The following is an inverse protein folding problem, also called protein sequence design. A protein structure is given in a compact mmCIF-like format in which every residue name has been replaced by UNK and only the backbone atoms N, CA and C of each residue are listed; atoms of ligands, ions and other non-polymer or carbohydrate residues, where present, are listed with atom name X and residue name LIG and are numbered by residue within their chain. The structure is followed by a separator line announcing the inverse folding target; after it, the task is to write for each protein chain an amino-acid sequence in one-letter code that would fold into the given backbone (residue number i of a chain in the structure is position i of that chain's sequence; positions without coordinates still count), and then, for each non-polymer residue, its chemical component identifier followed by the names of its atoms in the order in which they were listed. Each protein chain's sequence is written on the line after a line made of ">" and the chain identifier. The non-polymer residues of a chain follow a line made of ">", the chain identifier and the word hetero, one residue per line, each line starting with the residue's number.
data_IF_897764749053
#
_entry.id   IF_897764749053
#
_cell.length_a   1.000
_cell.length_b   1.000
_cell.length_c   1.000
_cell.angle_alpha   90.00
_cell.angle_beta   90.00
_cell.angle_gamma   90.00
#
_symmetry.space_group_name_H-M   'P 1'
#
loop_
_entity.id
_entity.type
_entity.pdbx_description
1 polymer ?
#
# COMPACT_ATOMS: atom_id res chain seq x y z
N UNK A 1 -17.88 -30.78 26.11
CA UNK A 1 -19.44 -31.44 25.58
C UNK A 1 -19.33 -31.59 24.19
N UNK A 2 -19.33 -33.00 23.51
CA UNK A 2 -19.15 -32.99 21.94
C UNK A 2 -19.99 -33.05 21.81
N UNK A 3 -20.34 -32.88 20.46
CA UNK A 3 -21.40 -33.48 19.34
C UNK A 3 -20.96 -33.47 18.05
N UNK A 4 -20.22 -34.02 17.44
CA UNK A 4 -19.82 -35.02 16.53
C UNK A 4 -21.33 -35.58 15.50
N UNK A 5 -21.87 -35.64 15.10
CA UNK A 5 -22.77 -36.35 14.49
C UNK A 5 -22.45 -37.12 12.91
N UNK A 6 -22.01 -38.25 13.13
CA UNK A 6 -21.45 -39.16 12.29
C UNK A 6 -22.97 -39.50 11.38
N UNK A 7 -22.77 -39.66 10.47
CA UNK A 7 -24.01 -40.38 9.35
C UNK A 7 -23.28 -41.50 8.18
N UNK A 8 -23.92 -42.76 8.70
CA UNK A 8 -22.95 -44.12 8.52
C UNK A 8 -24.28 -45.13 7.08
N UNK A 9 -24.01 -45.45 6.65
CA UNK A 9 -24.56 -46.49 5.59
C UNK A 9 -26.18 -46.28 4.99
N UNK A 10 -25.80 -46.31 3.73
CA UNK A 10 -26.24 -48.01 3.09
C UNK A 10 -25.99 -48.51 1.74
N UNK A 11 -24.64 -49.52 1.94
CA UNK A 11 -24.70 -50.48 0.24
C UNK A 11 -25.46 -51.05 -0.47
N UNK A 12 -25.59 -50.55 -1.88
CA UNK A 12 -25.95 -51.72 -2.27
C UNK A 12 -26.02 -51.46 -4.17
N UNK A 13 -24.80 -52.75 -5.01
CA UNK A 13 -24.99 -53.05 -6.05
C UNK A 13 -24.70 -52.66 -7.18
N UNK A 14 -23.01 -52.55 -7.93
CA UNK A 14 -22.61 -52.99 -9.33
C UNK A 14 -23.43 -53.29 -10.23
N UNK A 15 -22.52 -52.34 -11.23
CA UNK A 15 -22.31 -53.18 -12.31
C UNK A 15 -20.84 -52.45 -13.25
N UNK A 16 -20.28 -53.42 -13.61
CA UNK A 16 -18.61 -53.14 -14.65
C UNK A 16 -19.39 -52.72 -15.88
N UNK A 17 -18.31 -52.31 -16.26
CA UNK A 17 -18.10 -51.90 -18.01
C UNK A 17 -16.83 -51.30 -18.19
N UNK A 18 -15.74 -51.81 -18.33
CA UNK A 18 -14.71 -52.35 -19.50
C UNK A 18 -13.78 -50.89 -19.88
N UNK A 19 -12.35 -50.15 -19.15
CA UNK A 19 -11.07 -50.07 -19.70
C UNK A 19 -10.58 -50.76 -20.71
N UNK A 20 -10.66 -50.17 -22.46
CA UNK A 20 -9.77 -51.07 -23.54
C UNK A 20 -8.45 -50.16 -23.67
N UNK A 21 -7.59 -50.36 -23.42
CA UNK A 21 -6.12 -50.08 -23.98
C UNK A 21 -6.28 -50.56 -25.02
N UNK A 22 -6.23 -50.25 -26.42
CA UNK A 22 -5.30 -51.03 -27.79
C UNK A 22 -4.19 -50.32 -28.19
N UNK A 23 -2.86 -51.42 -27.51
CA UNK A 23 -2.01 -51.51 -28.55
C UNK A 23 -2.11 -51.87 -29.63
N UNK A 24 -1.35 -51.15 -30.38
CA UNK A 24 -0.96 -51.83 -31.90
C UNK A 24 0.45 -51.98 -32.90
N UNK A 25 -0.08 -53.02 -33.27
CA UNK A 25 1.31 -54.35 -33.52
C UNK A 25 2.34 -53.73 -34.67
N UNK A 26 3.31 -54.25 -34.59
CA UNK A 26 4.52 -54.34 -36.14
C UNK A 26 4.17 -55.09 -37.05
N UNK A 27 4.47 -55.33 -37.91
CA UNK A 27 5.32 -55.84 -39.19
C UNK A 27 4.93 -55.25 -40.41
N UNK A 28 6.46 -55.40 -41.38
CA UNK A 28 5.76 -53.62 -42.22
C UNK A 28 5.14 -54.40 -44.15
N UNK A 29 5.36 -53.86 -44.81
CA UNK A 29 5.45 -53.64 -46.16
C UNK A 29 5.89 -52.46 -47.32
N UNK A 30 6.79 -51.92 -47.77
CA UNK A 30 6.93 -51.47 -49.13
C UNK A 30 6.54 -50.10 -49.78
N UNK A 31 7.57 -48.94 -49.27
CA UNK A 31 7.90 -48.67 -51.12
C UNK A 31 7.56 -48.24 -51.73
N UNK A 32 7.97 -46.88 -51.68
CA UNK A 32 7.87 -45.82 -53.16
C UNK A 32 6.74 -44.75 -52.74
N UNK A 33 6.54 -43.53 -52.41
CA UNK A 33 5.71 -42.54 -52.98
C UNK A 33 5.82 -41.22 -52.10
N UNK A 34 7.48 -40.72 -52.62
CA UNK A 34 8.30 -39.67 -52.30
C UNK A 34 7.31 -38.49 -53.46
N UNK A 35 7.55 -37.19 -52.17
CA UNK A 35 6.80 -36.03 -53.58
C UNK A 35 5.20 -35.75 -54.07
N UNK A 36 4.61 -35.58 -52.52
CA UNK A 36 3.48 -34.07 -53.32
C UNK A 36 2.28 -34.34 -51.84
N UNK A 37 2.83 -34.18 -50.90
CA UNK A 37 1.69 -33.00 -50.00
C UNK A 37 2.02 -32.27 -48.79
N UNK A 38 3.43 -31.45 -49.36
CA UNK A 38 3.96 -30.34 -48.74
C UNK A 38 3.50 -29.02 -48.74
N UNK A 39 1.86 -28.75 -48.20
CA UNK A 39 1.46 -27.86 -48.17
C UNK A 39 0.13 -27.23 -47.29
N UNK A 40 0.52 -27.98 -46.26
CA UNK A 40 -0.46 -27.78 -44.67
C UNK A 40 0.66 -27.01 -43.88
N UNK A 41 0.97 -26.07 -43.72
CA UNK A 41 1.83 -25.75 -42.82
C UNK A 41 0.87 -25.45 -41.55
N UNK A 42 1.07 -25.93 -40.38
CA UNK A 42 0.47 -25.80 -38.95
C UNK A 42 1.10 -24.81 -38.40
N UNK A 43 0.28 -23.62 -38.48
CA UNK A 43 1.32 -22.65 -38.14
C UNK A 43 1.22 -23.13 -36.34
N UNK A 44 2.15 -23.46 -35.94
CA UNK A 44 2.52 -23.19 -34.85
C UNK A 44 2.39 -21.69 -34.17
N UNK A 45 1.64 -21.79 -32.85
CA UNK A 45 1.91 -20.47 -32.32
C UNK A 45 3.06 -19.81 -32.50
N UNK A 46 3.18 -18.65 -33.08
CA UNK A 46 4.23 -18.15 -32.80
C UNK A 46 4.62 -17.93 -31.21
N UNK A 47 5.48 -18.93 -30.54
CA UNK A 47 6.15 -18.70 -29.00
C UNK A 47 7.26 -17.75 -29.01
N UNK A 48 7.24 -16.69 -29.44
CA UNK A 48 7.95 -15.66 -29.12
C UNK A 48 7.15 -14.03 -28.75
N UNK A 49 6.08 -14.10 -28.12
CA UNK A 49 5.12 -13.38 -26.75
C UNK A 49 6.39 -12.58 -26.36
N UNK A 50 7.24 -11.81 -26.40
CA UNK A 50 8.06 -11.21 -25.83
C UNK A 50 7.34 -11.06 -24.40
N UNK A 51 8.21 -10.59 -23.44
CA UNK A 51 7.05 -9.85 -22.03
C UNK A 51 6.58 -8.96 -22.40
N UNK A 52 4.87 -8.70 -22.25
CA UNK A 52 4.22 -7.90 -23.03
C UNK A 52 4.04 -6.60 -21.70
N UNK A 53 4.57 -6.84 -20.73
CA UNK A 53 5.02 -6.11 -19.49
C UNK A 53 5.86 -4.54 -20.50
N UNK A 54 6.18 -4.13 -21.22
CA UNK A 54 7.24 -3.23 -21.55
C UNK A 54 5.98 -2.26 -22.22
N UNK A 55 5.58 -3.06 -23.23
CA UNK A 55 4.48 -2.46 -24.26
C UNK A 55 3.17 -1.75 -23.15
N UNK A 56 2.82 -2.65 -22.03
CA UNK A 56 1.47 -2.51 -20.90
C UNK A 56 2.21 -1.42 -20.23
N UNK A 57 3.12 -1.27 -19.58
CA UNK A 57 3.75 -0.29 -18.96
C UNK A 57 3.55 1.55 -19.69
N UNK A 58 4.28 1.30 -20.91
CA UNK A 58 4.49 2.41 -22.19
C UNK A 58 2.62 2.69 -22.02
N UNK A 59 2.28 1.81 -22.43
CA UNK A 59 0.48 2.08 -22.70
C UNK A 59 -0.14 3.09 -21.66
N UNK A 60 -0.15 2.28 -20.49
CA UNK A 60 -0.45 2.79 -19.20
C UNK A 60 0.21 4.43 -18.81
N UNK A 61 1.18 4.07 -19.14
CA UNK A 61 2.21 5.73 -18.87
C UNK A 61 1.70 7.10 -19.40
N UNK A 62 1.87 6.64 -21.12
CA UNK A 62 1.03 7.49 -22.31
C UNK A 62 -0.50 7.93 -21.94
N UNK A 63 -1.35 6.99 -21.23
CA UNK A 63 -2.67 7.15 -20.92
C UNK A 63 -2.75 7.89 -19.68
N UNK A 64 -1.93 7.72 -18.76
CA UNK A 64 -1.69 8.84 -18.10
C UNK A 64 -1.51 10.05 -17.77
N UNK A 65 -0.58 10.36 -18.90
CA UNK A 65 -0.17 11.37 -18.92
C UNK A 65 -1.02 12.22 -19.74
N UNK A 66 -2.00 11.76 -21.10
CA UNK A 66 -2.66 12.13 -21.82
C UNK A 66 -3.87 12.68 -20.83
N UNK A 67 -4.20 12.03 -19.99
CA UNK A 67 -5.63 12.09 -18.54
C UNK A 67 -5.28 13.39 -17.86
N UNK A 68 -3.88 13.39 -17.50
CA UNK A 68 -3.54 14.20 -16.28
C UNK A 68 -3.13 15.55 -17.27
N UNK A 69 -2.87 15.55 -18.87
CA UNK A 69 -2.85 16.76 -19.36
C UNK A 69 -4.04 17.65 -19.65
N UNK A 70 -5.27 16.73 -19.38
CA UNK A 70 -6.79 17.30 -19.79
C UNK A 70 -7.29 17.89 -18.64
N UNK A 71 -6.97 16.92 -17.60
CA UNK A 71 -7.10 17.04 -15.96
C UNK A 71 -6.62 18.48 -15.60
N UNK A 72 -5.62 18.62 -15.44
CA UNK A 72 -4.34 19.80 -15.55
C UNK A 72 -5.20 21.22 -16.38
N UNK A 73 -5.22 20.85 -17.37
CA UNK A 73 -5.87 21.75 -18.19
C UNK A 73 -7.25 22.44 -17.87
N UNK A 74 -8.18 21.84 -17.58
CA UNK A 74 -9.01 21.94 -16.78
C UNK A 74 -9.27 22.56 -15.32
N UNK A 75 -8.38 22.11 -14.17
CA UNK A 75 -8.30 22.37 -13.29
C UNK A 75 -7.36 24.06 -13.65
N UNK A 76 -6.75 23.90 -14.27
CA UNK A 76 -6.29 25.66 -14.53
C UNK A 76 -7.66 26.43 -14.90
N UNK A 77 -8.03 26.09 -15.60
CA UNK A 77 -9.25 26.43 -16.41
C UNK A 77 -9.75 27.26 -15.03
N UNK A 78 -10.77 26.45 -14.39
CA UNK A 78 -11.62 26.16 -13.27
C UNK A 78 -10.29 27.23 -11.76
N UNK A 79 -9.39 26.69 -11.70
CA UNK A 79 -8.78 27.94 -10.91
C UNK A 79 -9.25 28.93 -11.10
N UNK A 80 -8.64 29.44 -12.55
CA UNK A 80 -8.35 30.54 -12.82
C UNK A 80 -9.51 31.63 -13.20
N UNK A 81 -10.38 30.60 -13.49
CA UNK A 81 -11.92 31.45 -14.01
C UNK A 81 -12.59 31.97 -11.90
N UNK A 82 -12.00 30.94 -11.40
CA UNK A 82 -12.59 31.36 -9.43
C UNK A 82 -11.97 32.01 -9.19
N UNK A 83 -10.71 32.37 -9.06
CA UNK A 83 -9.64 33.99 -8.79
C UNK A 83 -9.77 34.98 -9.58
N UNK A 84 -10.11 34.72 -11.22
CA UNK A 84 -10.36 36.57 -11.92
C UNK A 84 -11.76 36.52 -11.48
N UNK A 85 -12.97 35.93 -10.98
CA UNK A 85 -14.43 35.95 -10.46
C UNK A 85 -14.08 36.76 -9.07
N UNK A 86 -14.85 37.62 -8.40
CA UNK A 86 -15.13 37.94 -7.06
C UNK A 86 -16.07 36.85 -6.36
N UNK A 87 -16.44 35.69 -6.80
CA UNK A 87 -17.43 34.86 -6.40
C UNK A 87 -16.40 33.94 -5.35
N UNK A 88 -15.27 33.51 -5.31
CA UNK A 88 -14.61 33.20 -3.96
C UNK A 88 -14.46 34.34 -3.11
N UNK A 89 -14.15 35.21 -3.06
CA UNK A 89 -14.36 36.63 -2.54
C UNK A 89 -15.80 36.61 -1.59
N UNK A 90 -16.67 37.10 -2.22
CA UNK A 90 -17.74 36.97 -1.69
C UNK A 90 -18.72 35.97 -0.53
N UNK A 91 -18.07 34.34 -1.44
CA UNK A 91 -18.24 33.60 -0.79
C UNK A 91 -17.69 33.04 0.89
N UNK A 92 -16.41 33.84 0.55
CA UNK A 92 -15.28 33.66 1.86
C UNK A 92 -16.12 35.27 2.80
N UNK A 93 -16.48 36.14 2.09
CA UNK A 93 -17.12 36.92 2.97
C UNK A 93 -18.16 36.31 3.79
N UNK A 94 -19.10 35.89 3.60
CA UNK A 94 -20.42 35.31 3.96
C UNK A 94 -20.34 33.33 4.56
N UNK A 95 -19.29 33.02 5.00
CA UNK A 95 -18.66 31.63 5.11
C UNK A 95 -18.57 32.01 6.50
N UNK A 96 -18.73 31.46 7.75
CA UNK A 96 -18.41 31.05 9.11
C UNK A 96 -17.13 30.47 8.90
N UNK A 97 -16.45 31.08 9.33
CA UNK A 97 -14.57 30.26 9.58
C UNK A 97 -14.87 28.77 9.73
N UNK A 98 -15.23 28.26 10.87
CA UNK A 98 -15.57 27.22 11.47
C UNK A 98 -15.96 26.02 10.25
N UNK A 99 -17.30 26.54 8.96
CA UNK A 99 -17.89 25.86 8.18
C UNK A 99 -16.31 25.41 7.02
N UNK A 100 -15.36 26.35 6.76
CA UNK A 100 -14.47 25.91 5.97
C UNK A 100 -13.69 24.83 6.55
N UNK A 101 -13.58 24.14 7.71
CA UNK A 101 -12.36 23.48 8.27
C UNK A 101 -12.95 22.35 9.01
N UNK A 102 -14.24 22.36 9.23
CA UNK A 102 -15.30 21.17 10.36
C UNK A 102 -15.53 20.27 9.57
N UNK A 103 -15.96 20.45 8.73
CA UNK A 103 -16.72 19.43 7.35
C UNK A 103 -15.56 18.63 6.85
N UNK A 104 -14.29 19.24 6.20
CA UNK A 104 -13.45 18.54 6.29
C UNK A 104 -12.62 17.54 7.47
N UNK A 105 -12.69 17.71 8.37
CA UNK A 105 -12.60 17.16 9.59
C UNK A 105 -13.18 16.02 9.76
N UNK A 106 -14.39 16.04 9.97
CA UNK A 106 -15.73 15.08 10.43
C UNK A 106 -15.77 14.45 8.83
N UNK A 107 -15.68 14.81 7.72
CA UNK A 107 -15.40 13.81 6.36
C UNK A 107 -14.07 12.65 6.92
N UNK A 108 -13.07 13.12 6.81
CA UNK A 108 -11.87 12.46 6.93
C UNK A 108 -11.84 11.18 8.54
N UNK A 109 -12.39 12.24 9.75
CA UNK A 109 -12.61 11.08 10.30
C UNK A 109 -13.76 9.84 10.43
N UNK A 110 -14.65 10.34 9.94
CA UNK A 110 -15.28 8.96 9.08
C UNK A 110 -14.94 8.11 8.06
N UNK A 111 -14.02 8.30 7.42
CA UNK A 111 -13.14 7.68 6.05
C UNK A 111 -12.21 7.17 6.68
N UNK A 112 -11.47 7.85 7.33
CA UNK A 112 -10.12 7.57 7.43
C UNK A 112 -10.03 6.66 9.15
N UNK A 113 -10.67 7.13 10.48
CA UNK A 113 -11.50 6.03 11.35
C UNK A 113 -12.35 5.60 11.48
N UNK A 114 -13.50 6.05 11.61
CA UNK A 114 -14.49 5.13 11.62
C UNK A 114 -14.98 3.89 10.94
N UNK A 115 -14.47 4.21 9.42
CA UNK A 115 -14.55 2.92 8.28
C UNK A 115 -13.72 2.10 8.59
N UNK A 116 -12.46 2.08 8.42
CA UNK A 116 -11.00 1.27 8.99
C UNK A 116 -11.52 0.34 10.66
N UNK A 117 -11.95 1.32 11.30
CA UNK A 117 -12.33 0.78 12.45
C UNK A 117 -13.45 -0.65 12.96
N UNK A 118 -14.44 -0.27 12.06
CA UNK A 118 -15.95 -1.06 11.74
C UNK A 118 -15.53 -2.62 10.75
N UNK A 119 -13.97 -2.12 10.03
CA UNK A 119 -13.92 -3.50 9.09
C UNK A 119 -12.71 -4.45 9.92
N UNK A 120 -12.01 -3.53 11.42
CA UNK A 120 -11.20 -4.38 11.91
C UNK A 120 -11.60 -5.64 12.42
N UNK A 121 -11.14 -6.43 12.99
CA UNK A 121 -12.32 -8.00 13.09
C UNK A 121 -12.65 -7.46 14.64
N UNK A 122 -12.14 -7.02 15.45
CA UNK A 122 -12.44 -6.69 16.90
C UNK A 122 -13.12 -4.88 16.74
N UNK A 123 -14.21 -4.23 15.92
CA UNK A 123 -13.96 -2.82 16.69
C UNK A 123 -14.07 -2.38 17.74
N UNK A 124 -12.61 -1.48 17.80
CA UNK A 124 -12.49 -0.72 19.43
C UNK A 124 -12.57 -1.60 20.45
N UNK A 125 -11.94 -3.23 20.31
CA UNK A 125 -11.85 -4.28 21.38
C UNK A 125 -13.63 -4.44 22.26
N UNK A 126 -14.36 -4.07 21.95
CA UNK A 126 -15.30 -3.75 22.45
C UNK A 126 -16.76 -4.68 21.31
N UNK A 127 -16.51 -5.03 20.27
CA UNK A 127 -17.23 -5.81 19.35
C UNK A 127 -16.97 -7.00 19.16
N UNK A 128 -17.14 -7.85 19.23
CA UNK A 128 -16.56 -9.80 18.74
C UNK A 128 -16.66 -9.68 17.28
N UNK A 129 -16.77 -9.25 16.36
CA UNK A 129 -17.08 -9.17 15.16
C UNK A 129 -16.93 -8.40 14.49
N UNK A 130 -16.30 -8.18 13.42
CA UNK A 130 -16.50 -6.93 12.29
C UNK A 130 -17.83 -6.57 12.06
N UNK A 131 -18.23 -4.85 11.96
CA UNK A 131 -19.55 -4.58 11.60
C UNK A 131 -19.58 -4.65 9.97
N UNK A 132 -18.76 -4.50 9.43
CA UNK A 132 -18.28 -4.30 7.82
C UNK A 132 -17.80 -5.44 7.25
N UNK A 133 -18.78 -7.06 7.65
CA UNK A 133 -18.57 -8.04 7.14
C UNK A 133 -18.00 -7.99 5.47
N UNK A 134 -16.79 -8.68 4.75
CA UNK A 134 -16.97 -9.35 3.69
C UNK A 134 -17.62 -10.01 3.20
N UNK A 135 -17.97 -10.49 2.40
CA UNK A 135 -19.21 -11.96 2.01
C UNK A 135 -18.51 -13.18 1.88
N UNK A 136 -16.83 -13.15 1.75
CA UNK A 136 -16.20 -14.14 2.25
C UNK A 136 -15.97 -14.79 4.06
N UNK A 137 -16.07 -13.55 5.04
CA UNK A 137 -16.16 -14.09 6.11
C UNK A 137 -16.77 -15.34 6.50
N UNK A 138 -15.94 -16.28 6.93
CA UNK A 138 -15.90 -17.21 7.40
C UNK A 138 -16.08 -18.27 6.48
N UNK A 139 -15.51 -18.27 5.17
CA UNK A 139 -15.12 -19.23 4.31
C UNK A 139 -13.50 -19.57 4.79
N UNK A 140 -13.59 -21.08 4.86
CA UNK A 140 -11.97 -21.33 4.74
C UNK A 140 -10.89 -21.29 3.72
N UNK A 141 -11.30 -21.52 2.34
CA UNK A 141 -10.97 -21.24 1.11
C UNK A 141 -11.74 -20.21 0.28
N UNK A 142 -11.52 -19.45 -0.53
CA UNK A 142 -11.91 -18.85 -1.37
C UNK A 142 -11.75 -18.76 -2.88
N UNK A 143 -12.42 -19.63 -2.92
CA UNK A 143 -12.11 -19.96 -5.39
C UNK A 143 -12.53 -19.00 -6.20
N UNK A 144 -13.25 -17.68 -5.74
CA UNK A 144 -13.62 -16.72 -6.47
C UNK A 144 -13.18 -15.26 -5.88
N UNK A 145 -12.86 -14.58 -7.01
CA UNK A 145 -12.41 -12.82 -6.56
C UNK A 145 -13.49 -12.31 -5.41
N UNK A 146 -12.70 -11.80 -4.84
CA UNK A 146 -13.60 -11.20 -3.41
C UNK A 146 -14.47 -10.48 -3.31
N UNK A 147 -16.01 -10.49 -3.65
CA UNK A 147 -16.79 -9.69 -4.11
C UNK A 147 -16.75 -7.61 -3.59
N UNK A 148 -17.19 -7.07 -4.59
CA UNK A 148 -17.06 -5.89 -3.91
C UNK A 148 -18.71 -5.61 -3.32
N UNK A 149 -18.21 -5.09 -1.95
CA UNK A 149 -19.22 -4.79 -1.04
C UNK A 149 -20.04 -3.17 -1.10
N UNK A 150 -21.25 -3.23 -1.08
CA UNK A 150 -22.07 -1.62 -0.89
C UNK A 150 -20.71 -0.88 -0.26
N UNK A 151 -20.53 -1.03 1.17
CA UNK A 151 -19.94 -0.38 1.92
C UNK A 151 -18.22 -0.16 1.75
N UNK A 152 -17.62 -1.05 0.17
CA UNK A 152 -16.77 -0.37 -0.47
C UNK A 152 -16.89 0.57 -1.46
N UNK A 153 -17.73 0.54 -1.83
CA UNK A 153 -17.85 1.56 -2.86
C UNK A 153 -18.23 2.80 -2.48
N UNK A 154 -19.03 3.27 -1.50
CA UNK A 154 -19.22 4.32 -0.40
C UNK A 154 -18.15 4.56 -0.49
N UNK A 155 -17.02 3.40 0.21
CA UNK A 155 -15.74 4.13 0.88
C UNK A 155 -15.18 5.16 -0.43
N UNK A 156 -15.52 4.09 -1.61
CA UNK A 156 -14.12 5.01 -2.69
C UNK A 156 -14.95 5.94 -3.29
N UNK A 157 -16.12 6.23 -3.04
CA UNK A 157 -16.79 7.33 -3.46
C UNK A 157 -16.77 8.64 -2.57
N UNK A 158 -16.42 8.02 -1.25
CA UNK A 158 -16.30 9.26 -0.11
C UNK A 158 -14.72 9.86 -0.40
N UNK A 159 -13.46 8.80 -0.58
CA UNK A 159 -12.49 8.94 -0.84
C UNK A 159 -12.14 9.63 -2.15
N UNK A 160 -13.01 9.57 -3.18
CA UNK A 160 -12.95 10.49 -4.18
C UNK A 160 -13.27 11.93 -4.14
N UNK A 161 -14.24 12.29 -3.02
CA UNK A 161 -15.02 12.99 -2.85
C UNK A 161 -13.95 14.13 -2.03
N UNK A 162 -13.40 13.29 -0.74
CA UNK A 162 -12.73 14.09 -0.40
C UNK A 162 -11.61 14.58 -0.49
N UNK A 163 -10.85 13.52 -1.50
CA UNK A 163 -9.29 14.20 -2.47
C UNK A 163 -9.59 15.03 -3.64
N UNK A 164 -10.82 14.63 -4.58
CA UNK A 164 -10.73 15.46 -5.71
C UNK A 164 -11.62 16.91 -5.53
N UNK A 165 -12.19 16.99 -4.37
CA UNK A 165 -13.21 18.38 -3.80
C UNK A 165 -13.03 18.66 -2.80
N UNK A 166 -13.14 18.20 -1.89
CA UNK A 166 -13.13 18.90 -0.56
C UNK A 166 -11.69 19.56 -0.16
N UNK A 167 -10.58 18.39 -0.60
CA UNK A 167 -9.33 19.05 -0.11
C UNK A 167 -8.61 20.65 -1.04
N UNK A 168 -9.03 20.41 -2.20
CA UNK A 168 -8.60 20.96 -3.27
C UNK A 168 -9.91 22.90 -2.80
N UNK A 169 -10.73 22.79 -2.77
CA UNK A 169 -11.85 23.82 -2.37
C UNK A 169 -11.44 24.54 -1.07
N UNK A 170 -10.27 23.67 0.29
CA UNK A 170 -10.34 24.57 1.27
C UNK A 170 -8.92 25.11 0.70
N UNK A 171 -7.94 24.54 0.00
CA UNK A 171 -6.74 24.80 -0.15
C UNK A 171 -7.15 26.21 -0.71
N UNK A 172 -7.55 25.95 -2.01
CA UNK A 172 -7.54 27.35 -2.90
C UNK A 172 -8.31 28.57 -1.96
N UNK A 173 -9.20 28.08 -1.42
CA UNK A 173 -9.99 29.20 -0.20
C UNK A 173 -9.00 29.51 0.77
N UNK A 174 -7.94 28.82 1.21
CA UNK A 174 -6.73 29.28 2.69
C UNK A 174 -5.96 30.03 1.56
N UNK A 175 -5.63 29.63 0.56
CA UNK A 175 -4.28 30.42 -0.58
C UNK A 175 -5.17 31.70 -0.81
N UNK A 176 -6.50 31.51 -1.25
CA UNK A 176 -6.78 33.21 -1.29
C UNK A 176 -6.88 34.31 -0.23
N UNK A 177 -7.40 33.79 0.99
CA UNK A 177 -7.89 34.48 1.80
C UNK A 177 -6.78 34.39 2.63
N UNK A 178 -5.19 34.23 2.56
CA UNK A 178 -3.77 34.18 3.29
C UNK A 178 -2.63 34.84 2.61
N UNK A 179 -3.47 34.61 1.22
CA UNK A 179 -2.61 35.66 0.90
C UNK A 179 -1.61 36.99 0.66
N UNK A 180 -2.85 37.65 0.55
CA UNK A 180 -2.38 38.84 0.83
C UNK A 180 -1.60 39.58 2.55
N UNK A 181 -2.17 38.67 3.45
CA UNK A 181 -1.75 38.94 4.30
C UNK A 181 -0.46 38.49 4.76
N UNK A 182 -0.01 37.52 4.10
CA UNK A 182 1.35 37.16 4.15
C UNK A 182 2.26 38.05 3.21
N UNK A 183 1.61 38.64 2.00
CA UNK A 183 2.57 39.13 1.50
C UNK A 183 2.92 40.59 1.96
N UNK A 184 1.70 41.34 2.53
CA UNK A 184 2.04 42.56 3.18
C UNK A 184 2.83 42.34 4.43
N UNK A 185 3.19 41.11 5.27
CA UNK A 185 4.15 41.03 6.57
C UNK A 185 5.68 41.04 5.55
N UNK A 186 5.57 39.59 4.52
CA UNK A 186 6.70 39.72 3.86
C UNK A 186 6.98 39.76 2.69
N UNK A 187 7.04 41.45 2.48
CA UNK A 187 7.30 41.68 1.28
C UNK A 187 8.08 40.86 -0.07
N UNK A 188 8.99 41.13 0.43
CA UNK A 188 10.01 40.28 -0.63
C UNK A 188 10.08 38.75 -0.91
N UNK A 189 9.65 37.83 0.67
CA UNK A 189 9.49 36.42 0.63
C UNK A 189 8.31 35.67 0.50
N UNK A 190 7.24 36.70 0.69
CA UNK A 190 5.74 36.41 0.95
C UNK A 190 5.22 35.79 -0.24
N UNK A 191 5.20 35.75 -1.57
CA UNK A 191 4.89 35.03 -3.01
C UNK A 191 5.86 34.10 -2.89
N UNK A 192 7.20 33.65 -2.44
CA UNK A 192 7.83 32.46 -2.67
C UNK A 192 7.23 31.39 -1.28
N UNK A 193 7.05 31.97 -0.10
CA UNK A 193 6.15 31.31 0.94
C UNK A 193 4.89 30.71 0.86
N UNK A 194 3.97 31.60 0.16
CA UNK A 194 2.70 31.18 -0.60
C UNK A 194 2.96 29.70 -1.48
N UNK A 195 3.87 29.81 -2.44
CA UNK A 195 3.87 28.58 -3.50
C UNK A 195 4.73 27.39 -2.67
N UNK A 196 5.62 27.75 -1.82
CA UNK A 196 6.17 26.98 -0.90
C UNK A 196 5.24 25.68 -0.45
N UNK A 197 4.31 26.48 0.37
CA UNK A 197 3.23 26.13 1.45
C UNK A 197 1.83 25.91 0.48
N UNK A 198 1.39 26.45 -0.48
CA UNK A 198 0.71 25.43 -1.39
C UNK A 198 0.48 24.73 -1.81
N UNK A 199 1.82 24.39 -2.85
CA UNK A 199 2.54 23.33 -3.11
C UNK A 199 2.52 21.86 -2.04
N UNK A 200 2.92 22.37 -0.62
CA UNK A 200 3.03 20.94 -0.07
C UNK A 200 1.66 20.58 0.27
N UNK A 201 0.76 21.54 1.31
CA UNK A 201 -0.56 21.30 1.15
C UNK A 201 -1.42 20.53 0.20
N UNK A 202 -1.08 21.10 -1.30
CA UNK A 202 -1.96 20.12 -2.25
C UNK A 202 -1.33 18.96 -2.41
N UNK A 203 0.16 19.19 -2.51
CA UNK A 203 0.51 17.27 -2.69
C UNK A 203 0.61 16.67 -1.64
N UNK A 204 0.14 17.28 -0.06
CA UNK A 204 0.14 16.31 0.95
C UNK A 204 -1.21 15.42 0.80
N UNK A 205 -2.33 16.47 0.59
CA UNK A 205 -3.78 15.98 -0.17
C UNK A 205 -3.67 15.07 -0.85
N UNK A 206 -2.70 14.96 -1.82
CA UNK A 206 -3.22 13.72 -2.94
C UNK A 206 -1.95 12.75 -2.91
N UNK A 207 -1.22 12.97 -1.81
CA UNK A 207 0.00 11.12 -1.82
C UNK A 207 -0.62 10.52 -0.29
N UNK A 208 -1.37 11.69 0.44
CA UNK A 208 -1.58 10.44 1.93
C UNK A 208 -2.60 11.58 2.67
N UNK A 209 -4.26 11.47 1.95
CA UNK A 209 -5.20 11.70 2.88
C UNK A 209 -5.18 11.27 4.01
N UNK A 210 -5.35 10.21 4.27
CA UNK A 210 -5.47 9.58 5.57
C UNK A 210 -5.12 10.65 7.27
N UNK A 211 -3.63 11.12 6.79
CA UNK A 211 -3.44 11.85 7.83
C UNK A 211 -4.14 13.14 7.93
N UNK A 212 -4.46 13.84 6.60
CA UNK A 212 -4.65 15.16 6.81
C UNK A 212 -5.65 15.90 7.26
N UNK A 213 -6.76 15.21 8.11
CA UNK A 213 -7.75 15.41 8.81
C UNK A 213 -7.57 15.81 9.88
N UNK A 214 -6.64 15.05 10.48
CA UNK A 214 -5.60 15.00 11.89
C UNK A 214 -4.93 16.70 11.94
N UNK A 215 -4.03 16.77 10.87
CA UNK A 215 -3.05 17.69 10.48
C UNK A 215 -3.92 18.91 10.29
N UNK A 216 -4.87 18.94 10.07
CA UNK A 216 -6.32 20.01 9.65
C UNK A 216 -6.62 20.16 11.23
N UNK A 217 -7.16 19.10 11.94
CA UNK A 217 -7.93 19.41 13.37
C UNK A 217 -6.59 20.02 14.00
N UNK A 218 -5.80 19.30 14.11
CA UNK A 218 -4.28 19.83 14.92
C UNK A 218 -4.35 21.60 14.74
N UNK A 219 -4.06 21.79 14.17
CA UNK A 219 -3.54 22.86 12.96
C UNK A 219 -4.46 24.01 13.89
N UNK A 220 -6.24 23.81 13.48
CA UNK A 220 -7.10 24.56 13.82
C UNK A 220 -7.32 24.63 15.14
N UNK A 221 -7.04 23.54 16.20
CA UNK A 221 -7.43 23.52 17.69
C UNK A 221 -6.43 24.03 18.41
N UNK A 222 -5.13 23.97 17.82
CA UNK A 222 -3.69 24.56 18.85
C UNK A 222 -3.51 25.85 18.55
N UNK A 223 -3.46 26.50 17.09
CA UNK A 223 -3.34 28.04 17.00
C UNK A 223 -4.58 28.72 17.40
N UNK A 224 -5.86 28.55 17.00
CA UNK A 224 -7.46 29.33 17.79
C UNK A 224 -7.02 28.88 19.56
N UNK A 225 -6.76 27.88 20.06
CA UNK A 225 -7.40 27.80 21.58
C UNK A 225 -5.76 28.11 22.22
N UNK A 226 -4.80 27.23 21.78
CA UNK A 226 -3.92 26.87 22.79
C UNK A 226 -2.49 28.24 22.40
N UNK A 227 -2.46 28.71 21.38
CA UNK A 227 -1.15 29.25 20.98
C UNK A 227 -1.82 30.43 19.86
N UNK A 228 -2.85 31.38 19.86
CA UNK A 228 -3.20 32.51 19.43
C UNK A 228 -2.13 33.15 18.60
N UNK A 229 -1.09 33.67 19.77
CA UNK A 229 -0.49 34.98 19.82
C UNK A 229 1.19 34.24 18.88
N UNK A 230 1.14 32.94 18.36
CA UNK A 230 2.11 32.58 17.46
C UNK A 230 2.02 32.71 16.26
N UNK A 231 0.76 32.26 15.99
CA UNK A 231 -0.52 32.08 14.19
C UNK A 231 -0.04 33.26 13.78
N UNK A 232 0.58 32.91 12.19
CA UNK A 232 0.60 34.02 11.51
C UNK A 232 -0.42 34.06 10.42
N UNK A 233 -0.48 32.71 9.50
CA UNK A 233 -2.19 32.43 8.70
C UNK A 233 -1.82 30.81 8.64
N UNK A 234 -3.25 30.77 8.34
CA UNK A 234 -3.18 29.20 8.35
C UNK A 234 -2.33 28.17 7.67
N UNK A 235 -2.13 28.95 6.25
CA UNK A 235 -1.08 28.16 4.58
C UNK A 235 0.09 27.83 6.15
N UNK A 236 0.84 29.01 6.80
CA UNK A 236 2.22 29.14 7.35
C UNK A 236 1.78 28.01 8.34
N UNK A 237 1.19 28.08 9.27
CA UNK A 237 0.59 27.01 10.40
C UNK A 237 0.32 25.72 10.13
N UNK A 238 -0.29 25.42 9.24
CA UNK A 238 -0.80 24.47 8.59
C UNK A 238 0.77 23.42 7.78
N UNK A 239 1.50 24.56 7.13
CA UNK A 239 3.06 23.69 6.66
C UNK A 239 3.98 23.28 7.42
N UNK A 240 3.89 24.07 9.05
CA UNK A 240 4.56 23.73 10.43
C UNK A 240 4.17 22.80 10.64
N UNK A 241 3.06 22.42 11.14
CA UNK A 241 1.84 21.37 11.95
C UNK A 241 2.16 20.20 10.50
N UNK A 242 2.04 20.11 9.66
CA UNK A 242 2.33 19.07 8.73
C UNK A 242 3.81 18.18 8.93
N UNK A 243 4.52 19.10 9.58
CA UNK A 243 5.91 18.53 9.72
C UNK A 243 6.08 17.73 11.41
N UNK A 244 5.14 18.64 12.34
CA UNK A 244 4.86 18.49 13.85
C UNK A 244 4.78 16.82 13.64
N UNK A 245 3.43 17.15 12.71
CA UNK A 245 2.74 15.61 13.03
C UNK A 245 3.25 14.50 12.37
N UNK A 246 4.29 14.60 11.03
CA UNK A 246 4.97 13.08 10.17
C UNK A 246 5.84 12.76 11.71
N UNK A 247 6.38 14.20 11.63
CA UNK A 247 7.70 13.63 13.12
C UNK A 247 7.25 13.07 14.60
N UNK A 248 6.29 13.56 14.61
CA UNK A 248 5.55 12.69 15.86
C UNK A 248 4.91 11.43 15.78
N UNK A 249 4.49 11.43 14.38
CA UNK A 249 3.80 9.64 14.13
C UNK A 249 5.47 9.08 14.12
N UNK A 250 6.15 9.31 13.56
CA UNK A 250 7.34 8.37 13.49
C UNK A 250 8.06 8.37 14.69
N UNK A 251 7.99 8.96 15.63
CA UNK A 251 8.52 9.11 17.13
C UNK A 251 7.62 8.25 17.79
N UNK A 252 6.49 8.36 17.73
CA UNK A 252 5.25 7.23 18.06
C UNK A 252 5.29 5.46 17.22
N UNK A 253 5.67 5.42 16.31
CA UNK A 253 6.15 4.09 15.89
C UNK A 253 7.33 3.61 16.54
N UNK A 254 8.09 4.44 16.61
CA UNK A 254 9.33 3.82 16.95
C UNK A 254 9.03 3.83 18.72
N UNK A 255 8.70 4.74 19.41
CA UNK A 255 8.25 3.73 20.80
C UNK A 255 7.75 2.70 20.70
N UNK A 256 6.26 2.72 20.29
CA UNK A 256 5.65 1.47 19.90
C UNK A 256 6.53 0.12 19.70
N UNK A 257 7.38 0.17 18.29
CA UNK A 257 8.34 -0.78 18.23
C UNK A 257 9.15 -1.06 19.36
N UNK A 258 10.19 -0.19 20.21
CA UNK A 258 10.49 -0.51 21.14
C UNK A 258 9.94 -0.70 22.54
N UNK A 259 8.77 -0.14 22.72
CA UNK A 259 8.05 -0.99 24.07
C UNK A 259 7.78 -2.73 23.04
N UNK A 260 7.00 -2.73 22.28
CA UNK A 260 6.46 -4.31 22.01
C UNK A 260 8.15 -5.18 21.76
N UNK A 261 9.33 -4.59 21.55
CA UNK A 261 10.76 -5.42 21.57
C UNK A 261 11.09 -5.71 22.92
N UNK A 262 10.68 -4.57 23.66
CA UNK A 262 11.22 -5.17 24.84
C UNK A 262 10.62 -5.28 25.89
N UNK A 263 9.53 -5.81 25.78
CA UNK A 263 8.03 -6.40 26.24
C UNK A 263 8.64 -7.90 27.11
N UNK A 264 8.43 -7.73 28.21
CA UNK A 264 8.81 -9.15 29.14
C UNK A 264 7.82 -10.10 28.82
N UNK A 265 7.15 -10.07 28.30
CA UNK A 265 6.30 -10.82 27.72
C UNK A 265 6.37 -11.84 26.18
N UNK A 266 6.81 -11.36 25.47
CA UNK A 266 7.64 -11.59 24.39
C UNK A 266 8.84 -12.83 24.61
N UNK A 267 8.82 -13.50 25.33
CA UNK A 267 9.73 -14.52 25.50
C UNK A 267 10.07 -15.55 24.39
N UNK A 268 10.26 -15.28 23.20
CA UNK A 268 10.71 -16.24 22.03
C UNK A 268 11.96 -15.95 21.73
N UNK A 269 12.63 -15.29 22.73
CA UNK A 269 14.17 -15.15 22.21
C UNK A 269 14.69 -16.42 22.83
N UNK A 270 15.15 -17.10 22.55
CA UNK A 270 15.95 -17.97 22.69
C UNK A 270 16.97 -17.91 23.42
N UNK A 271 17.41 -16.80 23.94
CA UNK A 271 19.19 -16.58 24.54
C UNK A 271 18.84 -16.06 25.74
N UNK A 272 19.55 -16.75 27.23
CA UNK A 272 19.56 -15.76 28.31
C UNK A 272 19.92 -14.77 28.60
N UNK A 273 20.77 -14.18 27.63
CA UNK A 273 21.20 -12.50 26.73
C UNK A 273 20.22 -11.61 27.30
N UNK A 274 18.95 -11.93 26.93
CA UNK A 274 17.45 -11.07 26.83
C UNK A 274 17.26 -10.36 28.12
N UNK A 275 17.41 -11.75 28.74
CA UNK A 275 16.89 -12.00 30.75
C UNK A 275 17.83 -10.73 30.93
N UNK A 276 19.06 -10.77 30.68
CA UNK A 276 19.82 -10.51 31.85
C UNK A 276 19.93 -8.77 30.91
N UNK A 277 20.24 -8.78 29.94
CA UNK A 277 20.01 -6.86 28.90
C UNK A 277 18.58 -6.14 29.47
N UNK A 278 17.27 -7.12 29.58
CA UNK A 278 16.00 -5.94 30.03
C UNK A 278 16.59 -5.25 30.93
N UNK A 279 16.88 -5.49 32.37
CA UNK A 279 17.10 -5.24 33.53
C UNK A 279 17.91 -4.36 33.37
N UNK A 280 19.35 -3.86 32.85
CA UNK A 280 20.12 -3.59 32.54
C UNK A 280 19.81 -1.93 31.50
N UNK A 281 18.68 -1.98 30.89
CA UNK A 281 18.13 -1.57 29.97
C UNK A 281 17.21 -0.46 30.46
N UNK A 282 16.87 -0.53 31.34
CA UNK A 282 15.27 0.38 32.33
C UNK A 282 16.27 1.58 33.04
N UNK A 283 17.97 1.73 33.19
CA UNK A 283 18.30 2.76 33.32
C UNK A 283 18.66 3.94 32.35
N UNK A 284 18.66 3.24 31.40
CA UNK A 284 18.45 3.65 30.30
C UNK A 284 17.56 4.09 28.99
N UNK A 285 16.50 4.07 29.81
CA UNK A 285 15.04 4.52 29.23
C UNK A 285 14.88 5.72 29.03
N UNK A 286 15.50 6.95 29.69
CA UNK A 286 15.86 8.40 28.86
C UNK A 286 16.31 8.35 27.94
N UNK A 287 17.80 7.46 28.16
CA UNK A 287 18.68 7.75 27.14
C UNK A 287 18.12 6.96 25.61
N UNK A 288 17.22 5.89 25.91
CA UNK A 288 16.39 5.44 24.61
C UNK A 288 15.78 6.17 23.86
N UNK A 289 14.45 7.22 24.98
CA UNK A 289 13.38 7.92 24.55
C UNK A 289 14.01 8.95 23.75
N UNK A 290 15.21 9.73 24.46
CA UNK A 290 15.92 11.09 23.35
C UNK A 290 16.73 10.53 22.32
N UNK A 291 16.97 9.37 22.17
CA UNK A 291 17.75 8.53 20.86
C UNK A 291 16.53 8.61 19.97
N UNK A 292 15.53 7.91 20.47
CA UNK A 292 14.43 7.49 19.62
C UNK A 292 13.85 9.07 18.70
N UNK A 293 13.61 10.06 19.97
CA UNK A 293 13.70 11.40 19.51
C UNK A 293 14.18 12.40 18.09
N UNK A 294 15.50 12.07 18.43
CA UNK A 294 16.46 12.59 17.73
C UNK A 294 16.67 11.34 16.89
N UNK A 295 16.58 10.08 16.84
CA UNK A 295 15.70 9.29 15.30
C UNK A 295 15.00 9.74 14.48
N UNK A 296 14.06 10.24 15.13
CA UNK A 296 12.32 10.49 14.46
C UNK A 296 12.66 11.91 13.75
N UNK A 297 13.82 13.20 14.46
CA UNK A 297 13.98 14.19 13.59
C UNK A 297 14.81 13.63 12.29
N UNK A 298 15.51 13.19 12.49
CA UNK A 298 16.41 12.58 11.18
C UNK A 298 16.26 11.63 10.38
N UNK A 299 15.08 11.25 10.81
CA UNK A 299 14.49 9.49 9.88
C UNK A 299 15.46 8.87 9.92
N UNK A 300 16.02 8.40 10.77
CA UNK A 300 17.00 7.41 10.77
C UNK A 300 16.12 5.90 11.82
N UNK A 301 16.61 4.48 10.80
CA UNK A 301 16.72 3.81 11.71
C UNK A 301 16.81 3.28 12.85
N UNK A 302 15.73 2.64 13.76
CA UNK A 302 16.92 2.01 15.14
C UNK A 302 16.90 0.67 14.98
N UNK A 303 17.90 0.37 15.02
CA UNK A 303 18.84 -1.30 15.27
C UNK A 303 18.74 -1.55 17.00
N UNK A 304 18.97 -2.71 16.97
CA UNK A 304 18.74 -3.38 18.46
C UNK A 304 19.96 -4.01 17.81
N UNK A 305 20.92 -3.71 18.84
CA UNK A 305 22.74 -4.18 19.17
C UNK A 305 22.44 -5.90 19.77
N UNK A 306 22.64 -6.53 19.15
CA UNK A 306 23.21 -7.84 19.63
C UNK A 306 21.78 -8.54 20.17
N UNK A 307 20.45 -8.39 19.00
CA UNK A 307 19.28 -8.12 19.15
C UNK A 307 19.22 -7.94 20.78
N UNK A 308 19.63 -7.02 21.56
CA UNK A 308 19.43 -7.21 23.08
C UNK A 308 18.33 -5.41 22.94
N UNK A 309 18.02 -4.85 24.25
CA UNK A 309 16.87 -4.31 24.74
C UNK A 309 18.06 -2.79 25.15
N UNK A 310 19.32 -2.66 24.01
CA UNK A 310 19.92 -1.39 23.47
C UNK A 310 19.80 -1.37 22.04
N UNK A 311 19.47 -0.15 21.62
CA UNK A 311 19.48 0.32 20.28
C UNK A 311 20.16 1.27 19.94
N UNK A 312 20.48 1.25 19.03
CA UNK A 312 21.45 2.24 17.99
C UNK A 312 20.87 2.55 16.57
N UNK A 313 21.18 4.29 16.66
CA UNK A 313 20.70 4.75 15.11
C UNK A 313 21.69 4.38 14.33
N UNK A 314 20.63 4.36 12.50
CA UNK A 314 22.29 4.07 12.26
C UNK A 314 22.01 5.26 11.23
N UNK A 315 21.97 4.89 9.62
CA UNK A 315 22.66 6.06 8.91
C UNK A 315 20.57 5.76 8.21
N UNK A 316 20.35 7.64 7.55
CA UNK A 316 18.98 7.16 6.57
C UNK A 316 19.20 6.38 5.74
N UNK A 317 18.34 5.22 5.33
CA UNK A 317 17.95 4.74 4.44
C UNK A 317 16.74 4.86 3.68
N UNK A 318 16.98 4.45 2.53
CA UNK A 318 16.07 4.66 1.41
C UNK A 318 14.67 3.80 1.59
N UNK A 319 12.96 4.51 1.56
CA UNK A 319 12.35 3.49 1.58
C UNK A 319 12.55 2.19 1.05
N UNK A 320 13.07 2.10 -0.27
CA UNK A 320 13.16 1.22 -1.74
C UNK A 320 14.01 0.31 -0.64
N UNK A 321 14.21 -0.71 -0.45
CA UNK A 321 15.21 -2.00 0.32
C UNK A 321 15.97 -1.85 -1.38
N UNK A 322 17.54 -2.45 -1.01
CA UNK A 322 18.47 -2.11 -1.75
C UNK A 322 18.62 -3.44 -2.09
N UNK A 323 17.98 -4.37 -3.13
CA UNK A 323 18.25 -5.42 -3.55
C UNK A 323 18.76 -5.49 -4.40
N UNK A 324 19.61 -7.01 -4.89
CA UNK A 324 19.86 -7.35 -5.78
C UNK A 324 19.12 -8.22 -6.45
N UNK A 325 18.62 -7.48 -8.08
CA UNK A 325 17.96 -7.86 -8.88
C UNK A 325 18.01 -9.14 -9.29
N UNK A 326 17.15 -10.54 -8.44
CA UNK A 326 17.29 -11.68 -8.63
C UNK A 326 16.60 -11.86 -9.63
N UNK A 327 17.98 -12.05 -10.97
CA UNK A 327 16.81 -12.04 -12.56
C UNK A 327 16.53 -13.65 -12.41
N UNK A 328 15.48 -13.73 -11.92
CA UNK A 328 14.87 -15.36 -11.95
C UNK A 328 14.38 -15.23 -13.50
N UNK A 329 15.21 -15.45 -14.44
CA UNK A 329 14.78 -16.09 -16.01
C UNK A 329 14.43 -17.52 -15.37
N UNK A 330 13.19 -17.84 -15.73
CA UNK A 330 12.73 -19.04 -15.84
C UNK A 330 13.42 -20.24 -16.70
N UNK A 331 14.07 -21.12 -16.03
CA UNK A 331 14.86 -22.31 -16.48
C UNK A 331 13.69 -22.92 -17.33
N UNK A 332 13.26 -22.81 -18.65
CA UNK A 332 12.66 -23.56 -19.20
C UNK A 332 13.66 -24.86 -19.89
N UNK A 333 13.49 -26.14 -19.43
CA UNK A 333 13.85 -27.24 -20.20
C UNK A 333 14.26 -27.38 -21.68
N UNK A 334 13.39 -26.52 -22.11
CA UNK A 334 13.51 -26.51 -23.56
C UNK A 334 14.69 -25.50 -24.00
N UNK A 335 14.99 -24.85 -23.15
CA UNK A 335 16.16 -23.53 -22.76
C UNK A 335 17.26 -24.17 -22.17
N UNK A 336 17.95 -25.41 -21.53
CA UNK A 336 18.53 -26.10 -21.20
C UNK A 336 20.03 -26.53 -21.87
N UNK A 337 21.19 -26.13 -22.01
CA UNK A 337 21.52 -27.49 -22.95
C UNK A 337 21.18 -28.70 -22.10
N UNK A 338 21.28 -30.40 -22.93
CA UNK A 338 21.10 -31.37 -22.38
C UNK A 338 22.29 -31.85 -21.31
N UNK A 339 23.37 -31.30 -21.51
CA UNK A 339 24.43 -31.51 -20.77
C UNK A 339 24.09 -30.48 -19.41
N UNK A 340 23.28 -29.92 -18.56
CA UNK A 340 22.99 -28.97 -17.43
C UNK A 340 22.34 -29.91 -16.99
N UNK A 341 21.52 -30.79 -17.71
CA UNK A 341 20.03 -31.65 -17.01
C UNK A 341 20.63 -32.85 -16.72
N UNK A 342 21.41 -33.07 -17.24
CA UNK A 342 22.48 -34.56 -17.19
C UNK A 342 23.44 -34.51 -15.89
N UNK A 343 24.16 -33.66 -15.81
CA UNK A 343 25.37 -33.30 -15.00
C UNK A 343 25.15 -32.92 -13.84
N UNK A 344 23.86 -31.78 -13.93
CA UNK A 344 23.90 -31.21 -12.44
C UNK A 344 22.27 -31.62 -12.53
N UNK A 345 22.39 -32.82 -11.71
CA UNK A 345 21.23 -33.19 -10.46
C UNK A 345 21.71 -32.61 -9.20
N UNK A 346 21.57 -31.03 -9.18
CA UNK A 346 20.96 -30.38 -8.28
C UNK A 346 20.26 -30.47 -7.60
N UNK A 347 19.86 -31.38 -6.33
CA UNK A 347 18.50 -31.54 -5.73
C UNK A 347 17.76 -30.16 -6.05
N UNK A 348 17.93 -28.54 -5.31
CA UNK A 348 17.29 -28.09 -5.41
C UNK A 348 17.50 -26.70 -6.48
N UNK A 349 17.43 -27.20 -7.31
CA UNK A 349 17.38 -26.42 -9.09
C UNK A 349 15.82 -26.36 -9.15
N UNK A 350 15.17 -27.56 -8.91
CA UNK A 350 13.65 -27.46 -9.58
C UNK A 350 13.10 -26.55 -8.11
N UNK A 351 13.29 -26.94 -6.63
CA UNK A 351 12.86 -25.87 -5.79
C UNK A 351 13.03 -24.67 -6.31
N UNK A 352 13.91 -23.87 -6.37
CA UNK A 352 14.41 -22.48 -6.77
C UNK A 352 14.06 -22.61 -8.11
N UNK A 353 13.49 -23.35 -9.01
CA UNK A 353 12.56 -22.97 -10.40
C UNK A 353 10.89 -23.08 -9.47
N UNK A 354 10.56 -23.77 -8.77
CA UNK A 354 9.44 -23.61 -8.31
C UNK A 354 8.86 -22.67 -7.49
N UNK A 355 9.99 -21.56 -6.85
CA UNK A 355 10.18 -20.33 -6.00
C UNK A 355 10.13 -19.54 -7.07
N UNK A 356 10.79 -19.32 -7.86
CA UNK A 356 11.07 -18.91 -9.17
C UNK A 356 9.47 -18.47 -9.82
N UNK A 357 8.94 -19.65 -10.07
CA UNK A 357 7.42 -19.43 -10.78
C UNK A 357 6.51 -18.78 -10.14
N UNK A 358 6.36 -19.10 -8.95
CA UNK A 358 5.68 -18.77 -7.69
C UNK A 358 5.47 -17.01 -7.64
N UNK A 359 7.27 -16.63 -7.24
CA UNK A 359 6.90 -15.39 -7.09
C UNK A 359 6.51 -14.28 -8.71
N UNK A 360 6.44 -14.88 -9.45
CA UNK A 360 6.25 -14.55 -10.65
C UNK A 360 4.91 -14.60 -11.10
N UNK A 361 3.77 -15.47 -10.58
CA UNK A 361 2.44 -15.67 -10.74
C UNK A 361 2.14 -14.78 -9.82
N UNK A 362 2.69 -14.42 -8.08
CA UNK A 362 2.21 -13.72 -7.44
C UNK A 362 2.29 -12.38 -7.68
N UNK A 363 3.69 -11.84 -8.06
CA UNK A 363 3.82 -10.75 -8.64
C UNK A 363 2.98 -10.21 -9.42
N UNK A 364 2.91 -10.81 -10.36
CA UNK A 364 1.88 -10.49 -11.76
C UNK A 364 0.37 -10.81 -10.91
N UNK A 365 0.56 -11.34 -10.29
CA UNK A 365 -1.36 -11.36 -9.68
C UNK A 365 -1.52 -9.84 -8.85
N UNK A 366 0.00 -9.33 -8.03
CA UNK A 366 -0.21 -8.70 -7.05
C UNK A 366 -0.35 -7.13 -8.22
N UNK A 367 0.12 -7.48 -9.29
CA UNK A 367 0.38 -6.07 -10.25
C UNK A 367 -1.07 -5.82 -10.75
N UNK A 368 -1.60 -6.81 -11.07
CA UNK A 368 -3.08 -6.37 -11.40
C UNK A 368 -4.57 -6.20 -10.75
N UNK A 369 -3.83 -6.74 -8.96
CA UNK A 369 -4.86 -6.44 -8.07
C UNK A 369 -4.92 -5.53 -6.99
N UNK A 370 -3.34 -5.15 -6.76
CA UNK A 370 -2.82 -4.57 -5.62
C UNK A 370 -3.83 -2.90 -5.42
N UNK A 371 -3.38 -2.39 -6.38
CA UNK A 371 -3.97 -1.02 -6.36
C UNK A 371 -5.33 -1.09 -6.36
N UNK A 372 -6.12 -1.76 -7.25
CA UNK A 372 -7.65 -1.69 -6.28
C UNK A 372 -7.89 -1.97 -5.20
N UNK A 373 -7.45 -2.92 -4.14
CA UNK A 373 -7.50 -3.36 -3.02
C UNK A 373 -7.19 -2.34 -2.37
N UNK A 374 -6.17 -1.62 -2.48
CA UNK A 374 -5.35 -0.23 -1.71
C UNK A 374 -6.38 0.15 -1.90
N UNK A 375 -6.72 1.17 -3.18
CA UNK A 375 -8.27 1.84 -3.16
C UNK A 375 -9.59 1.69 -2.45
N UNK A 376 -9.45 0.30 -2.02
CA UNK A 376 -11.04 -0.45 -1.56
C UNK A 376 -10.70 0.28 -0.15
N UNK A 377 -9.35 -0.17 0.08
CA UNK A 377 -9.06 -0.05 1.79
C UNK A 377 -9.19 -1.19 2.37
N UNK A 378 -8.79 -2.30 1.59
CA UNK A 378 -8.87 -3.39 2.46
C UNK A 378 -7.65 -3.79 2.84
N UNK A 379 -6.55 -3.12 2.56
CA UNK A 379 -5.16 -3.49 3.37
C UNK A 379 -5.59 -2.66 4.71
N UNK A 380 -6.42 -1.31 4.65
CA UNK A 380 -6.09 -0.53 5.58
C UNK A 380 -5.81 0.46 5.43
N UNK A 381 -5.54 1.33 6.12
CA UNK A 381 -4.55 2.96 5.59
C UNK A 381 -3.15 2.54 5.72
N UNK A 382 -2.72 2.48 4.68
CA UNK A 382 -1.33 1.29 3.96
C UNK A 382 -0.51 2.87 3.29
N UNK A 383 0.16 3.07 3.31
CA UNK A 383 1.17 4.51 3.12
C UNK A 383 2.34 4.06 2.51
N UNK A 384 3.46 4.46 2.34
CA UNK A 384 4.87 5.01 2.04
C UNK A 384 5.52 3.91 2.46
N UNK A 385 6.13 3.24 2.05
CA UNK A 385 7.16 2.25 3.01
C UNK A 385 6.36 1.16 4.40
N UNK A 386 5.16 1.14 4.45
CA UNK A 386 4.46 0.21 4.99
C UNK A 386 4.88 -1.27 4.52
N UNK A 387 4.95 -2.06 5.27
CA UNK A 387 4.97 -3.42 5.36
C UNK A 387 3.89 -4.27 5.83
N UNK A 388 3.40 -5.48 4.49
CA UNK A 388 2.48 -6.65 4.79
C UNK A 388 3.02 -7.66 4.51
N UNK A 389 2.52 -8.69 6.06
CA UNK A 389 2.77 -10.22 5.71
C UNK A 389 1.46 -10.42 5.23
N UNK A 390 1.81 -11.33 3.76
CA UNK A 390 0.41 -12.33 3.09
C UNK A 390 0.75 -13.77 3.58
N UNK A 391 -0.06 -14.28 4.10
CA UNK A 391 0.12 -15.59 4.72
C UNK A 391 -1.14 -16.51 4.21
N UNK A 392 -0.62 -17.48 3.78
CA UNK A 392 -1.47 -18.43 3.25
C UNK A 392 -1.11 -20.05 3.68
N UNK A 393 -1.79 -21.22 3.95
CA UNK A 393 -1.63 -22.22 4.93
C UNK A 393 -0.21 -23.21 4.87
N UNK A 394 0.57 -22.52 3.29
CA UNK A 394 1.54 -22.78 2.82
C UNK A 394 3.26 -22.41 2.67
N UNK A 395 2.57 -20.64 2.70
CA UNK A 395 3.74 -19.47 2.24
C UNK A 395 3.33 -18.43 2.66
N UNK A 396 4.32 -17.98 2.80
CA UNK A 396 3.92 -16.40 3.64
C UNK A 396 5.38 -15.26 2.89
N UNK A 397 4.75 -14.47 2.32
CA UNK A 397 5.43 -13.43 1.52
C UNK A 397 5.27 -11.99 2.25
N UNK A 398 6.49 -11.55 2.20
CA UNK A 398 6.72 -10.30 2.59
C UNK A 398 6.15 -8.90 1.65
N UNK A 399 5.08 -8.50 1.03
CA UNK A 399 5.17 -6.91 0.48
C UNK A 399 5.60 -5.80 0.42
N UNK A 400 6.26 -5.02 0.53
CA UNK A 400 6.73 -4.01 1.10
C UNK A 400 6.16 -2.77 0.25
N UNK A 401 5.50 -1.67 0.16
CA UNK A 401 5.12 -0.68 -0.36
C UNK A 401 6.42 0.30 -0.52
N UNK A 402 6.76 0.54 -1.89
CA UNK A 402 7.65 1.34 -1.94
C UNK A 402 7.18 2.86 -2.30
N UNK A 403 6.24 3.18 -2.57
CA UNK A 403 5.97 4.49 -3.27
C UNK A 403 3.95 4.27 -3.89
N UNK A 404 3.48 4.91 -3.26
CA UNK A 404 2.31 4.81 -3.19
C UNK A 404 1.65 6.56 -3.41
N UNK A 405 1.10 7.11 -5.06
CA UNK A 405 0.90 8.09 -5.51
C UNK A 405 -0.46 8.17 -6.22
N UNK A 406 -1.51 9.00 -6.35
CA UNK A 406 -2.52 9.34 -7.46
C UNK A 406 -2.65 7.73 -8.06
N UNK A 407 -3.01 6.92 -7.85
CA UNK A 407 -3.21 5.51 -7.94
C UNK A 407 -2.24 4.61 -9.02
N UNK A 408 -0.92 4.86 -8.39
CA UNK A 408 0.13 4.06 -9.15
C UNK A 408 0.57 3.35 -7.26
N UNK A 409 1.02 2.44 -7.64
CA UNK A 409 1.53 1.87 -6.49
C UNK A 409 3.07 0.90 -6.89
N UNK A 410 4.08 0.90 -6.35
CA UNK A 410 5.20 0.33 -6.57
C UNK A 410 5.34 -0.33 -5.36
N UNK A 411 5.94 -1.46 -5.74
CA UNK A 411 6.01 -2.45 -4.15
C UNK A 411 7.28 -3.23 -5.01
N UNK A 412 7.60 -4.20 -3.46
CA UNK A 412 8.58 -5.49 -3.52
C UNK A 412 7.51 -6.58 -3.00
N UNK A 413 8.73 -7.33 -3.24
CA UNK A 413 8.04 -8.93 -2.65
C UNK A 413 9.05 -10.02 -1.75
#
# INVERSE_FOLDING_TARGET
>A
RNRATTAVVKEGDVADENSTTSAVSTTPADGNGVDQALEGGIKLPDEDEGDPLPEKLRSTVLSRLTHDMLICSLLACIVMLLHSTSALHHVLQHIHPLALWLPPVVLGFLIHYIIPQLRKQQPWLCIARPICMQHEYGNYEVYDAAKVMCFEKLYVWLCMLERNVVYPVLFTCALTADAAAIVTKHEIIGPLLIVICGLKCMRSAYSYPPSQFLILAFTKLFFNYDIRGFSETFLIDYFFMSIIYKKMYEFLLKLKFIVTYIAPWQITWGSAFHAFAQPFSVPHSAMLFVQAAVSAVLSTPLNPVLGSAIFITSYVRPVKFWERDYNTKRMDQSNTRLSTSLLDHNPGADDNNLNSIFYEHLTRSLQHSLCGDLMLGRWGPAGEGDCFVLASDNLNCLVHLTEVANGIVTFQV
#
